data_IF_203513223540
#
_entry.id   IF_203513223540
#
_cell.length_a   1.000
_cell.length_b   1.000
_cell.length_c   1.000
_cell.angle_alpha   90.00
_cell.angle_beta   90.00
_cell.angle_gamma   90.00
#
_symmetry.space_group_name_H-M   'P 1'
#
loop_
_entity.id
_entity.type
_entity.pdbx_description
1 polymer ?
#
# COMPACT_ATOMS: atom_id res chain seq x y z
N UNK A 1 -4.69 6.21 10.84
CA UNK A 1 -4.51 4.45 11.46
C UNK A 1 -6.20 4.96 12.30
N UNK A 2 -7.23 4.31 11.75
CA UNK A 2 -8.67 4.19 11.79
C UNK A 2 -8.57 2.90 12.48
N UNK A 3 -9.57 2.69 13.85
CA UNK A 3 -10.72 1.79 14.20
C UNK A 3 -10.48 0.36 13.28
N UNK A 4 -10.25 -0.59 13.83
CA UNK A 4 -10.52 -2.14 12.99
C UNK A 4 -12.20 -2.05 12.08
N UNK A 5 -11.92 -2.40 10.67
CA UNK A 5 -13.27 -2.09 9.61
C UNK A 5 -13.62 -0.73 9.65
N UNK A 6 -13.06 0.14 10.13
CA UNK A 6 -13.29 1.73 9.58
C UNK A 6 -12.93 2.31 8.82
N UNK A 7 -12.24 1.92 8.06
CA UNK A 7 -11.39 2.65 7.05
C UNK A 7 -12.43 3.15 6.01
N UNK A 8 -13.61 2.23 5.26
CA UNK A 8 -14.38 2.25 4.36
C UNK A 8 -14.88 3.65 4.53
N UNK A 9 -15.63 3.75 6.14
CA UNK A 9 -16.31 4.92 6.46
C UNK A 9 -15.42 6.13 6.85
N UNK A 10 -14.22 5.86 7.14
CA UNK A 10 -13.61 7.62 7.03
C UNK A 10 -12.75 7.55 5.70
N UNK A 11 -12.58 6.67 5.05
CA UNK A 11 -12.11 7.30 3.55
C UNK A 11 -13.30 8.08 3.23
N UNK A 12 -15.02 7.63 2.94
CA UNK A 12 -16.01 8.29 3.00
C UNK A 12 -15.93 9.76 3.12
N UNK A 13 -16.00 9.98 4.91
CA UNK A 13 -16.02 11.08 5.72
C UNK A 13 -15.03 11.75 5.32
N UNK A 14 -13.72 11.42 4.85
CA UNK A 14 -12.60 12.48 4.37
C UNK A 14 -13.02 12.95 3.29
N UNK A 15 -13.50 12.62 2.23
CA UNK A 15 -14.05 13.00 0.65
C UNK A 15 -15.10 13.55 1.03
N UNK A 16 -16.14 13.74 1.99
CA UNK A 16 -17.29 14.71 2.07
C UNK A 16 -16.72 16.05 2.70
N UNK A 17 -15.34 16.22 3.02
CA UNK A 17 -14.55 17.17 3.58
C UNK A 17 -14.00 17.77 2.25
N UNK A 18 -13.62 17.20 1.43
CA UNK A 18 -13.23 17.47 -0.28
C UNK A 18 -11.43 17.80 0.22
N UNK A 19 -11.26 16.66 1.05
CA UNK A 19 -9.89 16.35 1.19
C UNK A 19 -9.37 15.08 0.20
N UNK A 20 -8.49 14.78 -0.48
CA UNK A 20 -7.68 13.86 -1.18
C UNK A 20 -7.85 12.31 -0.23
N UNK A 21 -8.16 11.55 -0.49
CA UNK A 21 -7.71 10.10 0.49
C UNK A 21 -7.69 9.20 -0.49
N UNK A 22 -6.77 8.17 -0.13
CA UNK A 22 -6.81 6.90 -0.76
C UNK A 22 -6.66 5.95 0.17
N UNK A 23 -8.24 4.78 0.00
CA UNK A 23 -8.03 3.55 0.69
C UNK A 23 -7.18 2.63 -0.50
N UNK A 24 -6.25 1.87 0.00
CA UNK A 24 -5.92 0.98 -1.23
C UNK A 24 -6.77 -0.34 -0.91
N UNK A 25 -7.63 -0.68 -2.13
CA UNK A 25 -8.81 -1.54 -1.66
C UNK A 25 -7.70 -3.08 -2.62
N UNK A 26 -8.17 -4.07 -2.30
CA UNK A 26 -7.97 -5.38 -3.22
C UNK A 26 -8.97 -5.88 -3.38
N UNK A 27 -8.88 -6.39 -4.53
CA UNK A 27 -9.97 -7.26 -4.93
C UNK A 27 -9.84 -9.15 -4.36
N UNK A 28 -10.57 -9.52 -3.75
CA UNK A 28 -10.53 -11.01 -3.46
C UNK A 28 -11.32 -11.77 -3.49
N UNK A 29 -11.40 -13.11 -4.56
CA UNK A 29 -12.40 -13.52 -4.67
C UNK A 29 -12.84 -14.46 -3.26
N UNK A 30 -13.58 -14.73 -2.45
CA UNK A 30 -14.10 -15.13 -1.19
C UNK A 30 -15.38 -16.42 -1.42
N UNK A 31 -14.32 -17.27 -1.13
CA UNK A 31 -15.57 -18.86 -1.46
C UNK A 31 -16.63 -18.68 0.09
N UNK A 32 -17.96 -18.71 -0.36
CA UNK A 32 -18.79 -18.77 0.75
C UNK A 32 -19.82 -20.29 0.94
N UNK A 33 -20.39 -20.75 1.81
CA UNK A 33 -20.60 -22.37 1.45
C UNK A 33 -21.13 -22.67 0.57
N UNK A 34 -22.39 -21.54 -0.54
CA UNK A 34 -23.33 -21.73 -1.17
C UNK A 34 -22.75 -20.60 -2.73
N UNK A 35 -21.77 -19.97 -2.59
CA UNK A 35 -20.80 -19.18 -3.33
C UNK A 35 -20.01 -18.56 -3.52
N UNK A 36 -19.65 -18.47 -4.92
CA UNK A 36 -18.14 -17.61 -4.71
C UNK A 36 -18.14 -15.67 -5.01
N UNK A 37 -17.71 -14.59 -4.29
CA UNK A 37 -18.40 -13.64 -4.10
C UNK A 37 -16.85 -12.90 -4.15
N UNK A 38 -16.83 -11.72 -5.42
CA UNK A 38 -15.67 -10.88 -5.36
C UNK A 38 -15.89 -9.58 -4.00
N UNK A 39 -14.71 -9.92 -3.10
CA UNK A 39 -14.93 -8.67 -2.05
C UNK A 39 -13.99 -7.97 -2.24
N UNK A 40 -14.31 -6.44 -2.01
CA UNK A 40 -12.89 -5.52 -1.71
C UNK A 40 -12.45 -5.36 -0.59
N UNK A 41 -11.86 -5.73 0.12
CA UNK A 41 -11.38 -5.36 1.34
C UNK A 41 -9.76 -4.53 1.26
N UNK A 42 -9.69 -3.51 2.43
CA UNK A 42 -8.02 -2.94 2.57
C UNK A 42 -6.70 -4.13 2.61
N UNK A 43 -6.05 -4.07 1.69
CA UNK A 43 -4.90 -4.21 1.16
C UNK A 43 -4.02 -3.94 2.55
N UNK A 44 -3.75 -3.07 3.23
CA UNK A 44 -2.85 -2.54 4.64
C UNK A 44 -4.01 -2.17 5.68
N UNK A 45 -4.82 -3.05 6.75
CA UNK A 45 -5.43 -3.03 7.53
C UNK A 45 -5.49 -1.97 8.40
N UNK A 46 -6.62 -1.13 8.80
CA UNK A 46 -6.49 -0.09 10.01
C UNK A 46 -5.87 0.97 9.55
N UNK A 47 -5.62 1.35 7.59
CA UNK A 47 -4.81 2.29 7.31
C UNK A 47 -5.60 3.23 6.41
N UNK A 48 -5.92 4.20 5.83
CA UNK A 48 -5.94 5.41 5.34
C UNK A 48 -5.43 6.48 5.23
N UNK A 49 -4.63 6.49 3.60
CA UNK A 49 -3.47 7.53 3.31
C UNK A 49 -4.33 8.84 3.11
N UNK A 50 -3.99 10.02 3.25
CA UNK A 50 -4.63 11.33 3.47
C UNK A 50 -3.45 12.39 2.90
N UNK A 51 -4.01 13.47 1.32
CA UNK A 51 -2.89 14.26 1.02
C UNK A 51 -3.49 15.98 1.52
N UNK A 52 -3.33 16.17 2.92
CA UNK A 52 -3.54 16.72 3.44
C UNK A 52 -2.67 17.45 3.71
N UNK A 53 -3.10 19.04 4.14
CA UNK A 53 -2.48 20.13 4.35
C UNK A 53 -2.50 20.38 6.05
N UNK A 54 -1.46 21.41 6.45
CA UNK A 54 -1.31 21.30 7.99
C UNK A 54 -2.74 21.53 8.92
N UNK A 55 -3.55 22.44 7.78
CA UNK A 55 -4.22 22.78 8.70
C UNK A 55 -5.92 21.83 8.60
N UNK A 56 -5.62 20.74 7.88
CA UNK A 56 -6.71 19.47 7.49
C UNK A 56 -6.31 18.79 8.65
N UNK A 57 -5.26 18.58 9.01
CA UNK A 57 -5.13 17.30 10.05
C UNK A 57 -6.12 17.59 11.37
N UNK A 58 -5.96 18.98 11.62
CA UNK A 58 -7.16 18.49 12.72
C UNK A 58 -8.96 17.87 12.57
N UNK A 59 -9.21 18.92 11.89
CA UNK A 59 -10.13 17.99 11.08
C UNK A 59 -10.53 17.03 10.31
N UNK A 60 -9.46 16.07 10.22
CA UNK A 60 -9.49 14.69 9.64
C UNK A 60 -9.14 13.99 11.48
N UNK A 61 -8.70 14.73 12.13
CA UNK A 61 -8.53 13.65 13.50
C UNK A 61 -9.58 13.82 14.26
N UNK A 62 -10.73 14.19 14.24
CA UNK A 62 -12.17 14.58 14.88
C UNK A 62 -13.20 13.64 13.61
N UNK A 63 -12.71 12.70 12.80
CA UNK A 63 -13.65 12.28 12.39
C UNK A 63 -13.61 10.98 13.22
N UNK A 64 -14.88 10.64 13.31
CA UNK A 64 -15.14 9.06 13.98
C UNK A 64 -14.70 8.21 13.13
N UNK A 65 -13.75 7.01 13.99
CA UNK A 65 -13.09 6.11 13.77
C UNK A 65 -11.59 6.48 13.35
N UNK A 66 -11.33 7.72 13.32
CA UNK A 66 -9.54 7.73 12.99
C UNK A 66 -8.93 7.95 14.78
N UNK A 67 -8.04 7.25 14.83
CA UNK A 67 -6.96 7.10 15.87
C UNK A 67 -6.41 7.94 15.98
N UNK A 68 -5.73 8.45 14.92
CA UNK A 68 -4.09 9.25 15.17
C UNK A 68 -3.64 8.96 13.75
N UNK A 69 -2.41 10.51 13.22
CA UNK A 69 -1.98 10.04 12.30
C UNK A 69 -0.79 9.24 13.08
N UNK A 70 -0.17 9.04 11.21
CA UNK A 70 1.17 8.21 11.94
C UNK A 70 2.25 8.83 12.51
N UNK A 71 2.91 9.19 13.65
CA UNK A 71 3.67 10.23 13.56
C UNK A 71 5.31 10.18 13.76
N UNK A 72 6.13 10.40 14.16
CA UNK A 72 7.30 10.82 14.61
C UNK A 72 7.24 11.83 15.45
N UNK A 73 8.20 11.98 16.83
CA UNK A 73 8.73 12.82 17.02
C UNK A 73 7.06 14.17 17.41
N UNK A 74 5.91 13.89 17.35
CA UNK A 74 4.55 14.53 17.48
C UNK A 74 4.30 15.02 15.97
N UNK A 75 5.32 14.51 14.49
CA UNK A 75 5.13 15.44 13.44
C UNK A 75 4.00 14.09 12.45
N UNK A 76 3.42 14.18 11.86
CA UNK A 76 3.03 13.29 10.72
C UNK A 76 3.78 13.38 9.97
N UNK A 77 4.40 11.41 10.05
CA UNK A 77 4.90 11.11 8.54
C UNK A 77 4.27 11.28 7.39
N UNK A 78 4.92 11.86 6.56
CA UNK A 78 4.59 12.00 5.08
C UNK A 78 5.21 10.71 4.31
N UNK A 79 4.16 10.26 3.35
CA UNK A 79 4.21 8.82 2.90
C UNK A 79 4.88 9.34 1.35
N UNK A 80 6.11 9.17 0.42
CA UNK A 80 6.37 9.01 -0.22
C UNK A 80 5.54 9.14 -1.81
N UNK A 81 5.36 9.56 -2.34
CA UNK A 81 4.40 9.61 -3.93
C UNK A 81 5.02 8.51 -4.17
N UNK A 82 6.16 7.88 -4.39
CA UNK A 82 6.31 6.35 -5.15
C UNK A 82 5.25 5.49 -4.50
N UNK A 83 5.76 5.67 -3.28
CA UNK A 83 5.12 4.10 -2.37
C UNK A 83 3.47 4.61 -3.03
N UNK A 84 2.70 5.44 -3.08
CA UNK A 84 0.95 5.82 -3.03
C UNK A 84 0.83 5.43 -4.76
N UNK A 85 1.87 5.56 -5.02
CA UNK A 85 1.92 5.05 -7.03
C UNK A 85 1.87 3.70 -7.28
N UNK A 86 3.03 2.97 -6.39
CA UNK A 86 3.29 0.87 -6.11
C UNK A 86 2.30 1.20 -5.10
N UNK A 87 1.03 1.33 -4.65
CA UNK A 87 0.12 1.02 -3.78
C UNK A 87 -1.17 0.95 -4.88
N UNK A 88 -1.38 1.96 -5.49
CA UNK A 88 -2.19 2.37 -6.83
C UNK A 88 -1.93 0.92 -7.74
N UNK A 89 -1.31 0.43 -7.76
CA UNK A 89 -0.45 -0.22 -9.48
C UNK A 89 -0.85 -1.75 -8.50
N UNK A 90 -0.54 -2.00 -7.66
CA UNK A 90 -0.61 -3.33 -6.77
C UNK A 90 -2.07 -3.09 -6.80
N UNK A 91 -3.15 -2.43 -6.18
CA UNK A 91 -4.56 -2.54 -5.76
C UNK A 91 -5.13 -2.75 -7.47
N UNK A 92 -4.94 -1.80 -8.42
CA UNK A 92 -5.36 -2.25 -9.42
C UNK A 92 -5.11 -3.95 -10.47
N UNK A 93 -4.10 -4.71 -10.03
CA UNK A 93 -3.53 -5.27 -10.55
C UNK A 93 -4.60 -6.97 -10.29
N UNK A 94 -4.19 -8.17 -10.78
CA UNK A 94 -4.78 -8.90 -10.17
C UNK A 94 -3.54 -10.11 -9.35
N UNK A 95 -2.40 -9.81 -8.83
CA UNK A 95 -1.39 -10.07 -8.20
C UNK A 95 -1.40 -10.74 -6.45
N UNK A 96 -1.31 -11.57 -6.70
CA UNK A 96 -1.42 -11.94 -4.72
C UNK A 96 -0.63 -11.06 -4.11
N UNK A 97 -0.87 -10.05 -3.26
CA UNK A 97 -0.02 -9.51 -2.53
C UNK A 97 -0.17 -10.30 -1.25
N UNK A 98 0.90 -10.38 -0.53
CA UNK A 98 1.28 -10.79 0.89
C UNK A 98 1.44 -9.11 1.42
N UNK A 99 1.32 -9.41 2.97
CA UNK A 99 1.33 -8.13 3.80
C UNK A 99 2.04 -9.09 5.22
N UNK A 100 3.72 -8.22 5.56
CA UNK A 100 4.06 -9.13 6.29
C UNK A 100 4.84 -8.13 6.91
N UNK A 101 5.34 -7.73 8.45
CA UNK A 101 6.51 -7.32 9.17
C UNK A 101 7.84 -7.66 8.99
N UNK A 102 7.99 -8.95 8.65
CA UNK A 102 9.66 -10.24 8.00
C UNK A 102 10.30 -9.11 7.83
N UNK A 103 11.54 -9.43 8.10
CA UNK A 103 12.60 -8.73 7.82
C UNK A 103 13.39 -9.66 6.92
N UNK A 104 13.34 -8.53 5.61
CA UNK A 104 13.88 -8.88 4.09
C UNK A 104 15.37 -8.15 4.32
N UNK A 105 16.18 -8.80 3.24
CA UNK A 105 17.62 -8.60 3.29
C UNK A 105 17.01 -7.11 1.59
N UNK A 106 18.14 -6.45 1.97
CA UNK A 106 18.07 -5.45 0.87
C UNK A 106 18.58 -6.00 0.05
N UNK A 107 17.39 -6.01 -1.61
CA UNK A 107 17.83 -6.57 -2.76
C UNK A 107 17.91 -5.15 -3.37
N UNK A 108 18.24 -6.01 -4.86
CA UNK A 108 18.66 -4.58 -5.98
C UNK A 108 16.96 -3.99 -6.11
N UNK A 109 17.21 -2.79 -6.77
CA UNK A 109 16.19 -1.75 -7.30
C UNK A 109 15.96 -2.35 -8.22
N UNK A 110 14.56 -2.22 -8.58
CA UNK A 110 13.90 -3.01 -9.58
C UNK A 110 12.21 -2.26 -10.39
N UNK A 111 12.07 -2.09 -11.17
CA UNK A 111 10.94 -2.12 -12.18
C UNK A 111 10.36 -2.87 -13.00
N UNK A 112 8.94 -3.12 -12.78
CA UNK A 112 8.23 -4.35 -13.01
C UNK A 112 7.82 -3.18 -14.65
N UNK A 113 8.55 -3.99 -15.73
CA UNK A 113 7.83 -3.51 -17.49
C UNK A 113 6.96 -4.35 -17.83
N UNK A 114 6.19 -5.45 -17.78
CA UNK A 114 5.30 -6.26 -18.34
C UNK A 114 3.89 -6.90 -17.32
N UNK A 115 2.88 -6.45 -18.16
CA UNK A 115 1.96 -7.20 -17.30
C UNK A 115 1.11 -6.05 -16.48
N UNK A 116 0.28 -6.67 -15.39
CA UNK A 116 -0.49 -5.63 -14.44
C UNK A 116 0.38 -5.26 -13.24
N UNK A 117 1.71 -5.66 -13.49
CA UNK A 117 2.22 -4.73 -12.36
C UNK A 117 3.12 -3.59 -13.16
N UNK A 118 3.18 -3.31 -14.59
CA UNK A 118 3.70 -2.40 -15.45
C UNK A 118 3.82 -1.25 -14.13
N UNK A 119 5.31 -0.88 -14.07
CA UNK A 119 5.40 0.77 -13.26
C UNK A 119 6.13 0.00 -11.94
N UNK A 120 5.67 -0.80 -11.32
CA UNK A 120 6.01 -1.45 -9.64
C UNK A 120 7.58 -1.28 -9.52
N UNK A 121 7.57 -0.41 -8.99
CA UNK A 121 9.09 -0.70 -8.24
C UNK A 121 9.74 -0.76 -6.10
N UNK A 122 10.15 -1.93 -6.37
CA UNK A 122 10.79 -1.81 -5.46
C UNK A 122 12.13 -3.05 -5.41
N UNK A 123 12.26 -3.65 -4.35
CA UNK A 123 13.40 -4.43 -4.17
C UNK A 123 13.21 -6.08 -4.53
N UNK A 124 14.02 -6.33 -5.59
CA UNK A 124 13.87 -7.82 -5.85
C UNK A 124 14.92 -8.57 -4.72
N UNK A 125 13.76 -9.88 -4.36
CA UNK A 125 14.43 -10.34 -3.50
C UNK A 125 14.31 -12.06 -4.03
N UNK A 126 15.29 -13.07 -3.54
CA UNK A 126 14.59 -14.29 -3.78
C UNK A 126 14.27 -14.78 -2.42
N UNK A 127 13.12 -15.65 -2.29
CA UNK A 127 12.46 -16.38 -1.27
C UNK A 127 12.60 -18.17 -2.00
N UNK A 128 13.03 -18.99 -1.19
CA UNK A 128 13.23 -20.28 -1.68
C UNK A 128 13.28 -20.19 -3.35
N UNK A 129 12.51 -21.03 -4.08
CA UNK A 129 12.58 -20.91 -5.61
C UNK A 129 11.83 -19.87 -6.64
N UNK A 130 11.43 -18.88 -5.70
CA UNK A 130 10.40 -17.59 -5.88
C UNK A 130 11.55 -16.46 -6.11
N UNK A 131 11.25 -15.66 -7.09
CA UNK A 131 11.56 -14.31 -6.68
C UNK A 131 10.48 -13.44 -6.52
N UNK A 132 10.40 -12.42 -5.64
CA UNK A 132 9.85 -11.64 -5.06
C UNK A 132 10.01 -9.82 -5.01
N UNK A 133 9.07 -9.35 -5.84
CA UNK A 133 9.58 -7.46 -5.30
C UNK A 133 9.27 -7.12 -3.93
N UNK A 134 9.30 -6.66 -3.15
CA UNK A 134 9.09 -5.83 -1.91
C UNK A 134 9.37 -4.81 -2.10
N UNK A 135 8.20 -4.18 -1.49
CA UNK A 135 7.66 -2.98 -1.62
C UNK A 135 7.57 -2.44 0.18
N UNK A 136 8.85 -1.41 0.37
CA UNK A 136 8.68 -0.99 1.95
C UNK A 136 8.12 -0.04 2.43
N UNK A 137 7.04 0.02 3.16
CA UNK A 137 6.06 0.77 3.61
C UNK A 137 6.87 1.60 5.06
N UNK A 138 7.83 2.64 4.90
CA UNK A 138 8.30 2.56 6.36
C UNK A 138 7.41 3.07 7.08
N UNK A 139 6.45 3.59 6.86
CA UNK A 139 5.61 3.88 8.43
C UNK A 139 4.43 3.20 7.41
N UNK A 140 3.77 1.89 8.31
CA UNK A 140 4.00 1.85 9.85
C UNK A 140 5.42 0.39 9.62
N UNK A 141 6.11 0.52 8.64
CA UNK A 141 7.06 -0.41 8.67
C UNK A 141 6.44 -2.09 8.33
N UNK A 142 5.61 -1.78 6.96
CA UNK A 142 4.94 -3.20 6.35
C UNK A 142 5.93 -3.20 5.28
N UNK A 143 5.70 -4.55 4.86
CA UNK A 143 6.12 -5.17 3.51
C UNK A 143 5.33 -5.67 2.96
N UNK A 144 4.86 -5.07 1.58
CA UNK A 144 4.16 -5.76 0.48
C UNK A 144 4.95 -6.36 -0.28
N UNK A 145 4.73 -8.01 -0.64
CA UNK A 145 5.66 -8.78 -1.55
C UNK A 145 4.70 -9.34 -2.60
N UNK A 146 5.13 -9.42 -3.50
CA UNK A 146 4.52 -9.99 -4.95
C UNK A 146 4.89 -10.57 -5.75
N UNK A 147 5.02 -12.04 -5.85
CA UNK A 147 5.71 -12.88 -6.83
C UNK A 147 6.16 -12.68 -8.31
N UNK A 148 7.25 -13.26 -8.84
CA UNK A 148 7.51 -12.10 -10.04
C UNK A 148 8.16 -13.04 -10.59
N UNK A 149 8.22 -12.54 -12.12
CA UNK A 149 8.80 -13.61 -13.26
C UNK A 149 10.54 -12.60 -13.25
N UNK A 150 11.37 -13.41 -13.43
CA UNK A 150 12.75 -12.87 -13.37
C UNK A 150 12.59 -11.87 -15.12
N UNK A 151 12.04 -12.06 -15.99
CA UNK A 151 12.05 -11.64 -17.58
C UNK A 151 11.32 -10.51 -17.61
N UNK A 152 10.25 -10.19 -16.56
CA UNK A 152 9.30 -9.13 -16.74
C UNK A 152 10.10 -8.14 -15.47
N UNK A 153 11.14 -7.85 -15.42
CA UNK A 153 11.83 -6.72 -14.41
C UNK A 153 12.82 -6.03 -15.27
N UNK A 154 13.01 -4.44 -14.91
CA UNK A 154 14.22 -3.95 -15.30
C UNK A 154 15.16 -3.43 -14.10
N UNK A 155 16.39 -3.78 -13.78
CA UNK A 155 17.53 -3.47 -12.47
C UNK A 155 17.14 -1.42 -13.13
N UNK A 156 17.03 -1.05 -11.66
CA UNK A 156 17.28 0.60 -11.69
C UNK A 156 18.53 0.35 -11.09
N UNK A 157 19.33 1.72 -11.94
CA UNK A 157 20.74 2.46 -11.37
C UNK A 157 20.01 3.13 -10.06
N UNK A 158 21.35 3.21 -8.93
CA UNK A 158 21.26 4.57 -8.07
C UNK A 158 21.22 5.54 -8.30
N UNK A 159 21.05 6.06 -9.79
CA UNK A 159 21.26 7.34 -9.79
C UNK A 159 19.81 7.80 -10.83
N UNK A 160 18.59 6.99 -10.16
CA UNK A 160 17.20 7.25 -10.55
C UNK A 160 16.57 7.31 -9.42
N UNK A 161 17.18 7.60 -8.23
CA UNK A 161 16.48 7.76 -6.75
C UNK A 161 16.55 9.63 -6.87
N UNK A 162 14.92 10.03 -7.16
CA UNK A 162 14.87 11.21 -6.65
C UNK A 162 13.58 11.40 -6.03
#
# INVERSE_FOLDING_TARGET
YTNSRAEKRVNDRIAELEIESFLPLQKTLRQWSDRKKMIEKPLISSYVFVKALPKDIYTVRKIDGVVKFISIQGKPVPIPEEQITNLRILCGSDAEVQVSTDFYAKGDLVEVTVGSLTGLRGELIRVGRKHKVVIRIIQPGMNLTVDIKTNAIRKLEKNEDI
#
